data_IF_179128828480
#
_entry.id   IF_179128828480
#
_cell.length_a   1.000
_cell.length_b   1.000
_cell.length_c   1.000
_cell.angle_alpha   90.00
_cell.angle_beta   90.00
_cell.angle_gamma   90.00
#
_symmetry.space_group_name_H-M   'P 1'
#
loop_
_entity.id
_entity.type
_entity.pdbx_description
1 polymer ?
#
# COMPACT_ATOMS: atom_id res chain seq x y z
N UNK A 1 -5.44 -1.98 -0.04
CA UNK A 1 -4.09 -1.82 1.56
C UNK A 1 -4.98 -0.61 1.69
N UNK A 2 -5.25 -0.77 3.08
CA UNK A 2 -5.68 0.69 3.97
C UNK A 2 -4.87 0.89 5.30
N UNK A 3 -4.52 2.33 5.59
CA UNK A 3 -3.54 2.58 7.13
C UNK A 3 -4.51 3.70 7.30
N UNK A 4 -3.96 4.02 8.97
CA UNK A 4 -4.22 5.68 9.11
C UNK A 4 -3.08 5.60 9.11
N UNK A 5 -2.97 7.30 9.21
CA UNK A 5 -1.76 8.24 9.34
C UNK A 5 -1.47 8.59 10.90
N UNK A 6 -0.38 8.27 11.29
CA UNK A 6 0.15 8.25 12.75
C UNK A 6 0.03 9.47 12.70
N UNK A 7 -0.84 10.07 14.15
CA UNK A 7 -0.86 11.52 14.36
C UNK A 7 0.59 12.38 14.50
N UNK A 8 0.54 13.08 13.81
CA UNK A 8 2.06 14.07 13.80
C UNK A 8 3.33 13.46 12.92
N UNK A 9 2.88 12.50 12.28
CA UNK A 9 3.74 12.11 10.85
C UNK A 9 3.38 11.80 9.58
N UNK A 10 2.08 12.98 9.72
CA UNK A 10 1.93 13.22 8.39
C UNK A 10 3.15 13.57 7.11
N UNK A 11 3.68 14.72 7.47
CA UNK A 11 4.39 15.45 6.55
C UNK A 11 5.43 14.18 6.36
N UNK A 12 6.31 13.38 7.38
CA UNK A 12 7.24 12.71 7.28
C UNK A 12 6.76 10.73 6.40
N UNK A 13 5.48 11.05 6.62
CA UNK A 13 4.58 9.70 5.98
C UNK A 13 4.78 9.79 4.57
N UNK A 14 4.45 11.41 4.26
CA UNK A 14 3.87 11.73 2.50
C UNK A 14 4.92 11.69 1.73
N UNK A 15 6.41 12.10 2.28
CA UNK A 15 8.11 11.95 1.76
C UNK A 15 8.49 10.72 1.90
N UNK A 16 7.80 9.79 2.74
CA UNK A 16 8.42 8.66 2.90
C UNK A 16 7.60 7.38 1.75
N UNK A 17 6.38 7.87 1.36
CA UNK A 17 5.77 7.21 0.42
C UNK A 17 6.27 7.85 -1.09
N UNK A 18 6.31 8.94 -1.44
CA UNK A 18 6.80 9.82 -2.47
C UNK A 18 8.13 9.33 -2.91
N UNK A 19 9.09 9.24 -1.84
CA UNK A 19 10.59 8.89 -2.11
C UNK A 19 10.79 7.30 -1.85
N UNK A 20 10.24 6.67 -1.49
CA UNK A 20 10.63 5.29 -1.30
C UNK A 20 9.44 4.01 -1.29
N UNK A 21 8.48 4.37 -1.02
CA UNK A 21 7.17 3.24 -0.92
C UNK A 21 6.59 3.06 -2.34
N UNK A 22 6.17 4.13 -2.90
CA UNK A 22 5.73 3.88 -4.32
C UNK A 22 7.09 3.59 -5.62
N UNK A 23 8.05 3.80 -5.26
CA UNK A 23 9.13 3.30 -5.88
C UNK A 23 9.04 1.72 -5.43
N UNK A 24 9.33 1.74 -4.03
CA UNK A 24 9.37 0.36 -3.89
C UNK A 24 8.19 -1.28 -4.23
N UNK A 25 7.47 -0.55 -4.47
CA UNK A 25 6.35 -0.89 -4.93
C UNK A 25 6.44 -1.50 -6.72
N UNK A 26 6.51 -0.25 -7.27
CA UNK A 26 6.95 -0.34 -8.52
C UNK A 26 8.45 -1.65 -8.75
N UNK A 27 9.35 -1.40 -7.88
CA UNK A 27 10.40 -1.99 -8.22
C UNK A 27 9.99 -3.92 -8.30
N UNK A 28 9.19 -3.97 -6.99
CA UNK A 28 8.45 -5.67 -7.06
C UNK A 28 7.93 -6.01 -7.97
N UNK A 29 7.36 -5.03 -8.85
CA UNK A 29 6.75 -5.25 -10.15
C UNK A 29 4.73 -5.42 -9.35
N UNK A 30 4.47 -4.29 -8.41
CA UNK A 30 3.24 -3.65 -8.40
C UNK A 30 3.00 -2.39 -9.22
N UNK A 31 1.60 -2.21 -9.76
CA UNK A 31 1.80 -1.24 -10.02
C UNK A 31 0.16 -0.54 -9.07
N UNK A 32 0.97 0.81 -8.67
CA UNK A 32 -0.18 1.31 -7.94
C UNK A 32 -0.85 1.98 -8.52
N UNK A 33 -2.59 1.73 -8.96
CA UNK A 33 -3.77 2.31 -9.08
C UNK A 33 -4.55 3.76 -9.00
N UNK A 34 -4.67 3.18 -7.91
CA UNK A 34 -5.65 4.19 -6.74
C UNK A 34 -5.26 4.59 -5.76
N UNK A 35 -5.40 6.00 -5.06
CA UNK A 35 -5.22 6.09 -3.90
C UNK A 35 -6.34 6.91 -3.23
N UNK A 36 -6.68 6.96 -2.04
CA UNK A 36 -8.10 7.92 -1.19
C UNK A 36 -7.87 8.08 -0.16
N UNK A 37 -8.02 9.68 -0.06
CA UNK A 37 -8.03 10.34 1.37
C UNK A 37 -8.80 10.18 1.81
N UNK A 38 -10.01 9.80 3.26
CA UNK A 38 -10.65 10.08 4.05
C UNK A 38 -9.86 10.71 5.28
N UNK A 39 -11.03 11.60 5.75
CA UNK A 39 -10.82 12.12 6.87
C UNK A 39 -11.45 11.31 8.06
N UNK A 40 -11.47 10.47 8.84
CA UNK A 40 -12.49 10.44 10.59
C UNK A 40 -11.91 10.88 11.49
N UNK A 41 -13.05 11.79 12.11
CA UNK A 41 -12.46 12.73 13.20
C UNK A 41 -11.13 13.76 12.78
N UNK A 42 -10.41 13.20 13.22
CA UNK A 42 -8.68 13.86 13.63
C UNK A 42 -8.16 13.21 12.73
N UNK A 43 -8.05 11.94 12.12
CA UNK A 43 -6.97 11.10 11.79
C UNK A 43 -7.75 10.43 10.54
N UNK A 44 -6.49 10.86 9.20
CA UNK A 44 -6.41 10.38 8.39
C UNK A 44 -6.29 9.05 7.57
N UNK A 45 -7.53 8.66 6.99
CA UNK A 45 -7.10 6.79 6.24
C UNK A 45 -6.87 6.96 4.98
N UNK A 46 -6.31 6.28 4.73
CA UNK A 46 -5.51 6.01 2.89
C UNK A 46 -5.81 4.70 2.69
N UNK A 47 -6.61 4.50 1.73
CA UNK A 47 -7.05 3.23 0.90
C UNK A 47 -6.57 3.71 -0.52
N UNK A 48 -5.75 2.02 -0.93
CA UNK A 48 -4.72 2.24 -2.27
C UNK A 48 -5.00 1.06 -2.42
N UNK A 49 -4.58 1.25 -3.99
CA UNK A 49 -4.67 -0.51 -4.39
C UNK A 49 -3.24 -0.63 -5.02
N UNK A 50 -2.86 -1.90 -5.46
CA UNK A 50 -1.76 -2.20 -6.68
C UNK A 50 -2.54 -3.72 -7.69
N UNK A 51 -1.41 -3.32 -8.67
CA UNK A 51 -1.89 -4.23 -9.58
C UNK A 51 -0.90 -5.01 -9.86
N UNK A 52 -1.30 -6.56 -10.25
CA UNK A 52 0.12 -7.71 -10.32
C UNK A 52 -0.04 -8.13 -11.81
N UNK A 53 0.52 -8.70 -12.71
CA UNK A 53 -0.04 -9.64 -13.68
C UNK A 53 -0.49 -11.20 -13.30
N UNK A 54 0.00 -12.00 -12.16
CA UNK A 54 -0.79 -13.37 -11.42
C UNK A 54 -0.80 -13.13 -10.03
N UNK A 55 -1.68 -13.96 -9.82
CA UNK A 55 -1.68 -14.14 -8.33
C UNK A 55 -0.64 -15.08 -7.89
N UNK A 56 0.53 -16.06 -8.69
CA UNK A 56 1.56 -16.71 -8.17
C UNK A 56 2.54 -15.55 -7.94
N UNK A 57 2.98 -14.43 -8.64
CA UNK A 57 3.58 -13.76 -8.73
C UNK A 57 3.54 -12.51 -7.53
N UNK A 58 2.18 -12.53 -7.14
CA UNK A 58 1.68 -11.46 -6.30
C UNK A 58 2.42 -12.20 -4.90
N UNK A 59 1.88 -13.45 -4.58
CA UNK A 59 2.31 -13.94 -2.96
C UNK A 59 3.81 -14.46 -3.63
N UNK A 60 4.25 -14.52 -4.09
CA UNK A 60 5.67 -14.41 -4.20
C UNK A 60 6.36 -13.11 -3.45
N UNK A 61 5.70 -12.08 -4.28
CA UNK A 61 6.16 -10.67 -3.67
C UNK A 61 5.87 -11.01 -1.95
N UNK A 62 4.64 -11.02 -1.62
CA UNK A 62 4.24 -10.99 -0.47
C UNK A 62 5.05 -11.56 0.42
N UNK A 63 5.77 -12.80 0.19
CA UNK A 63 6.66 -13.82 1.35
C UNK A 63 8.19 -12.82 0.97
N UNK A 64 8.18 -11.88 0.34
CA UNK A 64 10.34 -11.75 -0.04
C UNK A 64 9.80 -10.74 1.04
N UNK A 65 11.73 -10.61 1.29
CA UNK A 65 12.28 -9.63 2.04
C UNK A 65 11.61 -8.40 2.14
N UNK A 66 11.85 -8.31 0.61
CA UNK A 66 11.59 -6.51 0.17
C UNK A 66 10.57 -5.95 0.39
N UNK A 67 9.31 -6.91 0.11
CA UNK A 67 8.05 -6.79 0.79
C UNK A 67 8.25 -6.16 2.72
N UNK A 68 8.46 -7.09 3.17
CA UNK A 68 8.90 -7.05 4.30
C UNK A 68 9.79 -5.63 4.89
N UNK A 69 10.70 -5.38 4.56
CA UNK A 69 11.36 -4.22 4.42
C UNK A 69 10.40 -3.38 4.45
N UNK A 70 9.70 -3.21 3.33
CA UNK A 70 9.30 -2.12 2.88
C UNK A 70 8.18 -1.62 3.73
N UNK A 71 7.35 -2.83 3.94
CA UNK A 71 6.02 -2.30 4.68
C UNK A 71 6.28 -2.25 6.44
N UNK A 72 7.63 -2.94 6.77
CA UNK A 72 8.50 -2.39 8.11
C UNK A 72 8.67 -0.62 8.03
N UNK A 73 9.19 -0.15 7.22
CA UNK A 73 9.15 1.24 6.94
C UNK A 73 7.72 1.89 7.19
N UNK A 74 6.99 1.28 6.27
CA UNK A 74 5.60 2.26 6.34
C UNK A 74 4.88 2.55 7.38
N UNK A 75 5.17 1.18 8.27
CA UNK A 75 4.60 1.51 9.73
C UNK A 75 5.59 2.02 11.03
N UNK A 76 6.39 2.51 10.68
CA UNK A 76 6.72 3.79 11.12
C UNK A 76 5.88 4.81 11.12
N UNK A 77 4.84 5.11 10.18
CA UNK A 77 4.27 6.34 10.21
C UNK A 77 2.52 6.18 9.95
N UNK A 78 2.34 4.96 9.85
CA UNK A 78 0.93 4.43 10.11
C UNK A 78 0.40 3.56 10.78
N UNK A 79 -0.43 3.09 10.87
CA UNK A 79 -1.60 2.02 12.06
C UNK A 79 -2.40 1.90 11.30
N UNK A 80 -2.90 0.63 11.41
CA UNK A 80 -4.08 -0.35 11.28
C UNK A 80 -4.19 -0.92 9.73
N UNK A 81 -2.78 -1.09 9.58
CA UNK A 81 -1.99 -1.63 8.28
C UNK A 81 -3.31 -3.03 8.27
N UNK A 82 -3.82 -2.68 6.98
CA UNK A 82 -4.52 -4.15 6.20
C UNK A 82 -4.25 -4.36 5.01
N UNK A 83 -4.49 -5.58 4.17
CA UNK A 83 -4.19 -5.96 2.73
C UNK A 83 -5.11 -7.18 2.44
N UNK A 84 -5.65 -7.15 1.40
CA UNK A 84 -6.29 -8.29 0.64
C UNK A 84 -6.05 -8.22 -0.17
N UNK A 85 -5.63 -9.33 -0.79
CA UNK A 85 -5.77 -9.83 -2.46
C UNK A 85 -7.11 -10.37 -3.00
N UNK A 86 -7.36 -9.58 -4.33
CA UNK A 86 -8.08 -9.99 -4.93
C UNK A 86 -7.80 -10.31 -5.92
N UNK A 87 -8.68 -11.27 -6.93
CA UNK A 87 -8.50 -11.78 -8.52
C UNK A 87 -9.02 -10.50 -8.99
N UNK A 88 -8.43 -9.63 -9.91
CA UNK A 88 -9.01 -9.14 -11.12
C UNK A 88 -9.26 -10.01 -12.13
N UNK A 89 -10.96 -9.83 -12.34
CA UNK A 89 -11.15 -11.00 -13.82
C UNK A 89 -11.15 -9.66 -15.05
N UNK A 90 -10.89 -10.61 -15.71
CA UNK A 90 -11.05 -9.58 -17.54
C UNK A 90 -12.71 -9.75 -17.04
N UNK A 91 -13.40 -8.20 -17.69
CA UNK A 91 -14.76 -8.13 -18.08
C UNK A 91 -15.12 -7.42 -17.03
N UNK A 92 -16.23 -7.69 -16.43
CA UNK A 92 -17.16 -6.79 -15.66
C UNK A 92 -17.44 -7.34 -14.53
N UNK A 93 -17.20 -6.50 -13.50
CA UNK A 93 -17.41 -6.58 -11.89
C UNK A 93 -18.45 -6.86 -11.34
N UNK A 94 -19.67 -6.87 -12.10
CA UNK A 94 -20.56 -6.32 -11.44
C UNK A 94 -21.55 -7.32 -10.45
#
# INVERSE_FOLDING_TARGET
MTWDILPGREQDYFEFVVRDFIPGLQRLGMDPNDAWFTMYGNQPQIMTSAQMGSISSLQGILDSKDWEGLTSQLLDYVENFHYKIVQARSGFQL
#
